data_IF_248003187968
#
_entry.id   IF_248003187968
#
_cell.length_a   1.000
_cell.length_b   1.000
_cell.length_c   1.000
_cell.angle_alpha   90.00
_cell.angle_beta   90.00
_cell.angle_gamma   90.00
#
_symmetry.space_group_name_H-M   'P 1'
#
loop_
_entity.id
_entity.type
_entity.pdbx_description
1 polymer ?
#
# COMPACT_ATOMS: atom_id res chain seq x y z
N UNK A 1 -1.82 -33.03 -21.74
CA UNK A 1 -1.85 -31.42 -21.74
C UNK A 1 -1.71 -30.04 -20.96
N UNK A 2 -1.15 -29.27 -21.13
CA UNK A 2 -0.56 -28.08 -20.25
C UNK A 2 -1.48 -27.31 -20.23
N UNK A 3 -2.58 -26.76 -19.46
CA UNK A 3 -3.68 -25.27 -19.35
C UNK A 3 -2.58 -24.60 -20.71
N UNK A 4 -3.56 -23.66 -21.26
CA UNK A 4 -2.74 -22.65 -21.63
C UNK A 4 -2.94 -21.31 -20.39
N UNK A 5 -1.09 -21.07 -20.62
CA UNK A 5 -1.43 -19.70 -19.48
C UNK A 5 -2.52 -18.63 -19.43
N UNK A 6 -3.07 -18.72 -18.34
CA UNK A 6 -3.63 -17.56 -18.08
C UNK A 6 -3.28 -16.10 -18.88
N UNK A 7 -4.08 -15.62 -20.05
CA UNK A 7 -3.59 -14.79 -20.48
C UNK A 7 -3.78 -13.07 -19.65
N UNK A 8 -2.66 -12.51 -18.69
CA UNK A 8 -3.07 -11.73 -17.97
C UNK A 8 -4.34 -10.65 -18.67
N UNK A 9 -5.19 -10.22 -17.85
CA UNK A 9 -5.84 -9.08 -18.37
C UNK A 9 -5.19 -7.84 -18.94
N UNK A 10 -5.70 -7.30 -19.99
CA UNK A 10 -4.93 -5.88 -20.41
C UNK A 10 -5.02 -5.50 -19.17
N UNK A 11 -3.67 -5.21 -18.22
CA UNK A 11 -3.48 -4.50 -16.98
C UNK A 11 -2.76 -3.26 -17.59
N UNK A 12 -2.49 -2.59 -18.36
CA UNK A 12 -1.60 -1.86 -18.72
C UNK A 12 -2.87 -0.79 -18.74
N UNK A 13 -3.60 -0.86 -19.06
CA UNK A 13 -4.62 0.34 -19.54
C UNK A 13 -5.24 0.72 -18.24
N UNK A 14 -5.46 0.11 -17.21
CA UNK A 14 -6.46 0.64 -15.70
C UNK A 14 -5.05 0.35 -14.47
N UNK A 15 -3.52 0.00 -14.99
CA UNK A 15 -2.59 0.18 -14.07
C UNK A 15 -2.16 1.84 -13.99
N UNK A 16 -1.91 2.60 -15.25
CA UNK A 16 -1.49 3.80 -15.28
C UNK A 16 -1.68 4.96 -14.40
N UNK A 17 -3.42 4.88 -14.12
CA UNK A 17 -4.08 5.73 -13.12
C UNK A 17 -3.50 5.53 -12.08
N UNK A 18 -3.39 4.26 -11.62
CA UNK A 18 -3.29 3.60 -10.12
C UNK A 18 -1.34 3.80 -9.63
N UNK A 19 -0.61 4.00 -10.67
CA UNK A 19 0.92 4.02 -10.77
C UNK A 19 0.63 5.69 -10.31
N UNK A 20 0.11 6.70 -11.10
CA UNK A 20 0.28 7.92 -10.58
C UNK A 20 -0.61 8.24 -9.51
N UNK A 21 -1.59 7.35 -9.08
CA UNK A 21 -1.64 7.76 -8.01
C UNK A 21 -0.67 7.17 -6.54
N UNK A 22 -0.63 6.16 -6.79
CA UNK A 22 0.88 5.20 -5.90
C UNK A 22 2.10 6.54 -5.52
N UNK A 23 2.52 6.74 -6.72
CA UNK A 23 3.71 8.12 -6.80
C UNK A 23 3.17 9.44 -5.96
N UNK A 24 1.90 9.79 -6.44
CA UNK A 24 1.50 11.28 -5.19
C UNK A 24 1.16 10.63 -4.22
N UNK A 25 1.16 9.77 -3.41
CA UNK A 25 1.20 9.08 -2.45
C UNK A 25 2.63 9.05 -2.11
N UNK A 26 3.53 8.14 -2.55
CA UNK A 26 4.70 8.02 -2.17
C UNK A 26 5.85 9.70 -1.69
N UNK A 27 5.26 10.70 -2.99
CA UNK A 27 5.87 11.71 -2.44
C UNK A 27 5.29 12.19 -1.28
N UNK A 28 4.00 12.31 -0.72
CA UNK A 28 3.54 13.24 0.46
C UNK A 28 4.10 12.27 1.81
N UNK A 29 3.84 10.78 1.60
CA UNK A 29 4.78 9.72 2.22
C UNK A 29 6.35 10.12 2.96
N UNK A 30 6.68 10.11 1.83
CA UNK A 30 8.15 10.85 2.01
C UNK A 30 8.89 11.81 3.14
N UNK A 31 8.18 12.61 3.50
CA UNK A 31 8.39 13.87 4.29
C UNK A 31 7.70 12.94 6.30
N UNK A 32 6.84 12.25 6.14
CA UNK A 32 6.40 11.64 6.92
C UNK A 32 7.52 10.63 8.00
N UNK A 33 7.74 9.76 6.67
CA UNK A 33 9.13 9.00 7.12
C UNK A 33 10.12 9.92 8.13
N UNK A 34 10.57 10.57 7.74
CA UNK A 34 11.46 11.45 8.55
C UNK A 34 11.27 12.22 9.91
N UNK A 35 9.65 12.69 9.61
CA UNK A 35 9.46 13.56 10.94
C UNK A 35 8.77 12.29 11.93
N UNK A 36 7.79 11.52 11.35
CA UNK A 36 6.94 10.58 12.10
C UNK A 36 7.47 9.05 11.82
N UNK A 37 8.59 8.63 11.80
CA UNK A 37 9.04 7.22 11.37
C UNK A 37 7.97 5.96 11.83
N UNK A 38 7.44 6.09 12.86
CA UNK A 38 7.22 4.81 13.57
C UNK A 38 5.62 4.59 12.87
N UNK A 39 4.94 5.90 12.87
CA UNK A 39 3.91 6.29 12.41
C UNK A 39 3.83 5.80 11.00
N UNK A 40 4.84 6.61 10.09
CA UNK A 40 4.78 6.32 8.84
C UNK A 40 4.80 4.42 8.58
N UNK A 41 5.79 4.26 9.16
CA UNK A 41 5.79 3.14 8.88
C UNK A 41 4.14 2.07 8.86
N UNK A 42 3.09 2.25 9.47
CA UNK A 42 1.81 1.71 9.68
C UNK A 42 0.93 2.41 8.40
N UNK A 43 1.57 3.42 7.75
CA UNK A 43 1.03 3.76 6.54
C UNK A 43 1.91 3.51 5.41
N UNK A 44 3.42 2.74 5.32
CA UNK A 44 4.11 2.73 4.44
C UNK A 44 3.79 1.17 3.87
N UNK A 45 3.23 0.56 4.98
CA UNK A 45 2.91 -1.25 4.69
C UNK A 45 1.59 -1.15 3.23
N UNK A 46 1.20 -0.28 3.59
CA UNK A 46 -0.17 -0.37 2.31
C UNK A 46 0.32 0.53 1.17
N UNK A 47 1.21 0.89 0.84
CA UNK A 47 1.93 1.78 0.18
C UNK A 47 2.99 0.47 -0.89
N UNK A 48 3.87 -0.02 0.05
CA UNK A 48 4.44 -0.78 -0.23
C UNK A 48 3.13 -2.22 -0.66
N UNK A 49 2.61 -2.66 -0.40
CA UNK A 49 1.91 -3.91 -0.89
C UNK A 49 0.88 -3.34 -2.28
N UNK A 50 0.37 -1.79 -2.58
CA UNK A 50 0.26 -1.36 -4.06
C UNK A 50 1.33 -1.50 -4.75
N UNK A 51 2.07 -0.86 -3.97
CA UNK A 51 3.41 -0.48 -5.41
C UNK A 51 4.01 -2.21 -5.82
N UNK A 52 4.09 -3.26 -4.57
CA UNK A 52 4.55 -4.64 -5.34
C UNK A 52 3.82 -4.84 -6.22
N UNK A 53 2.25 -4.77 -5.96
CA UNK A 53 0.97 -5.41 -6.93
C UNK A 53 1.06 -4.66 -8.46
N UNK A 54 1.35 -3.52 -8.61
CA UNK A 54 1.52 -2.59 -9.57
C UNK A 54 2.79 -2.80 -10.62
N UNK A 55 4.13 -2.92 -9.33
CA UNK A 55 5.59 -3.37 -10.44
C UNK A 55 5.37 -4.87 -10.87
N UNK A 56 5.03 -5.80 -10.28
CA UNK A 56 4.80 -7.06 -10.57
C UNK A 56 3.94 -7.29 -11.93
N UNK A 57 2.61 -6.66 -11.56
CA UNK A 57 1.77 -6.58 -13.09
C UNK A 57 1.05 -7.50 -12.96
N UNK A 58 0.97 -8.51 -12.01
CA UNK A 58 0.18 -10.05 -11.59
C UNK A 58 -0.97 -10.20 -11.80
N UNK A 59 -1.96 -9.42 -13.02
CA UNK A 59 -3.48 -8.82 -13.14
C UNK A 59 -3.93 -10.18 -13.37
N UNK A 60 -4.61 -11.11 -12.59
CA UNK A 60 -5.48 -12.49 -13.24
C UNK A 60 -6.74 -12.16 -13.52
N UNK A 61 -7.39 -11.39 -12.22
CA UNK A 61 -8.87 -11.37 -12.39
C UNK A 61 -9.29 -9.55 -11.70
N UNK A 62 -10.18 -9.21 -12.22
CA UNK A 62 -10.69 -8.01 -11.93
C UNK A 62 -10.52 -7.47 -10.48
N UNK A 63 -10.58 -8.23 -9.70
CA UNK A 63 -10.41 -7.87 -8.20
C UNK A 63 -9.39 -8.08 -7.79
N UNK A 64 -8.20 -8.70 -8.33
CA UNK A 64 -6.54 -7.51 -8.20
C UNK A 64 -6.69 -6.29 -8.37
N UNK A 65 -7.32 -5.61 -9.41
CA UNK A 65 -7.24 -4.47 -9.66
C UNK A 65 -8.00 -4.12 -7.99
N UNK A 66 -8.69 -4.17 -8.16
CA UNK A 66 -10.17 -3.90 -6.42
C UNK A 66 -9.26 -4.16 -5.18
N UNK A 67 -8.37 -5.14 -5.35
CA UNK A 67 -7.39 -5.22 -4.05
C UNK A 67 -6.28 -3.50 -3.77
N UNK A 68 -5.66 -3.73 -5.15
CA UNK A 68 -4.79 -2.49 -4.79
C UNK A 68 -5.39 -1.26 -5.04
N UNK A 69 -6.89 -0.94 -5.41
CA UNK A 69 -7.76 0.17 -4.82
C UNK A 69 -8.35 0.40 -3.73
N UNK A 70 -8.41 -0.94 -2.78
CA UNK A 70 -8.28 -0.76 -1.25
C UNK A 70 -7.54 -0.50 -0.38
N UNK A 71 -6.71 -1.12 -1.11
CA UNK A 71 -5.10 -0.86 -0.22
C UNK A 71 -4.37 0.45 -0.18
N UNK A 72 -4.54 1.21 -1.55
CA UNK A 72 -4.28 2.68 -1.65
C UNK A 72 -5.34 3.35 -0.70
N UNK A 73 -6.70 3.18 -0.52
CA UNK A 73 -7.61 3.85 -0.29
C UNK A 73 -7.44 4.03 1.17
N UNK A 74 -7.01 2.84 1.67
CA UNK A 74 -6.89 2.51 3.29
C UNK A 74 -5.80 3.16 3.32
N UNK A 75 -4.14 3.29 2.85
CA UNK A 75 -3.16 3.80 3.13
C UNK A 75 -3.27 5.37 2.82
N UNK A 76 -4.28 5.86 2.28
CA UNK A 76 -4.52 7.46 2.07
C UNK A 76 -5.01 7.75 3.08
N UNK A 77 -6.55 7.30 3.48
CA UNK A 77 -6.87 7.52 4.91
C UNK A 77 -5.94 7.66 5.85
N UNK A 78 -4.92 6.84 6.15
CA UNK A 78 -3.85 6.72 7.20
C UNK A 78 -2.94 8.36 6.77
N UNK A 79 -3.01 8.11 5.87
CA UNK A 79 -1.83 9.25 5.15
C UNK A 79 -2.35 10.74 5.32
N UNK A 80 -3.47 11.32 4.97
CA UNK A 80 -4.30 11.98 5.65
C UNK A 80 -4.95 12.42 6.66
N UNK A 81 -5.08 11.48 7.77
CA UNK A 81 -5.11 11.62 8.99
C UNK A 81 -3.36 11.68 10.08
N UNK A 82 -2.16 11.47 9.37
CA UNK A 82 -1.61 11.51 9.88
C UNK A 82 -0.58 12.83 9.62
N UNK A 83 -0.69 12.95 8.24
CA UNK A 83 -0.74 14.53 7.87
C UNK A 83 -1.41 15.74 9.28
N UNK A 84 -2.45 15.33 9.55
CA UNK A 84 -3.39 16.24 10.31
C UNK A 84 -3.07 15.96 11.49
N UNK A 85 -2.91 14.93 11.58
CA UNK A 85 -1.89 14.91 13.42
C UNK A 85 -2.63 14.01 14.12
N UNK A 86 -4.18 13.73 13.62
CA UNK A 86 -5.00 12.83 13.99
C UNK A 86 -4.84 10.90 13.60
N UNK A 87 -4.08 10.40 13.87
CA UNK A 87 -4.03 8.85 13.02
C UNK A 87 -4.58 8.11 14.14
N UNK A 88 -6.47 8.02 13.45
CA UNK A 88 -7.47 7.42 13.99
C UNK A 88 -6.96 5.74 14.74
N UNK A 89 -6.02 5.51 13.56
CA UNK A 89 -5.60 3.84 13.32
C UNK A 89 -5.22 3.37 15.14
N UNK A 90 -4.36 4.05 15.68
CA UNK A 90 -3.91 4.24 17.16
C UNK A 90 -4.60 4.45 18.19
N UNK A 91 -5.83 4.38 17.92
CA UNK A 91 -7.31 4.49 19.07
C UNK A 91 -8.07 3.00 18.74
N UNK A 92 -7.50 2.30 17.81
CA UNK A 92 -8.52 0.97 17.13
C UNK A 92 -8.13 -0.10 18.19
N UNK A 93 -9.22 -0.68 18.45
CA UNK A 93 -8.78 -2.05 19.32
C UNK A 93 -9.27 -3.38 18.23
N UNK A 94 -8.97 -4.76 18.73
CA UNK A 94 -9.13 -5.60 18.24
C UNK A 94 -8.08 -6.44 17.31
N UNK A 95 -7.89 -6.36 15.85
CA UNK A 95 -6.85 -6.85 15.02
C UNK A 95 -7.23 -5.59 13.89
N UNK A 96 -5.61 -4.69 14.10
CA UNK A 96 -5.66 -3.78 13.25
C UNK A 96 -4.28 -3.99 12.85
N UNK A 97 -3.86 -3.63 11.24
CA UNK A 97 -2.87 -3.46 10.62
C UNK A 97 -2.04 -2.54 11.44
N UNK A 98 -0.49 -2.82 11.69
CA UNK A 98 0.11 -1.77 11.93
C UNK A 98 1.49 -2.45 11.07
N UNK A 99 2.77 -0.66 11.35
CA UNK A 99 3.63 -1.47 10.44
C UNK A 99 5.14 -1.29 11.33
N UNK A 100 6.39 -1.61 10.60
CA UNK A 100 7.53 -1.20 10.98
C UNK A 100 8.42 -1.52 10.44
N UNK A 101 9.42 -0.34 10.69
CA UNK A 101 10.98 -0.86 9.57
C UNK A 101 10.92 -1.78 10.20
N UNK A 102 12.06 -2.85 9.17
CA UNK A 102 12.58 -3.93 9.23
C UNK A 102 14.16 -3.41 9.59
N UNK A 103 14.80 -3.82 10.39
CA UNK A 103 16.06 -3.54 10.75
C UNK A 103 17.44 -4.20 9.69
N UNK A 104 17.01 -5.59 8.98
CA UNK A 104 17.60 -6.27 8.69
C UNK A 104 18.04 -5.11 7.03
N UNK A 105 16.97 -4.99 6.63
CA UNK A 105 17.01 -4.19 4.97
C UNK A 105 16.11 -2.69 4.80
N UNK A 106 15.62 -1.90 5.97
CA UNK A 106 14.91 -0.97 6.36
C UNK A 106 13.20 -1.24 5.51
N UNK A 107 12.58 -2.04 5.30
CA UNK A 107 11.74 -2.68 4.53
C UNK A 107 10.19 -2.10 5.54
N UNK A 108 9.40 -1.87 4.84
CA UNK A 108 8.01 -1.39 5.79
C UNK A 108 7.57 -3.13 5.88
N UNK A 109 7.25 -3.85 6.91
CA UNK A 109 6.62 -4.98 7.26
C UNK A 109 5.47 -5.02 8.02
N UNK A 110 4.35 -5.84 7.83
CA UNK A 110 2.63 -5.65 8.35
C UNK A 110 3.13 -6.44 9.19
N UNK A 111 2.11 -6.09 10.82
CA UNK A 111 1.67 -7.04 11.72
C UNK A 111 0.29 -6.49 12.36
N UNK A 112 -0.66 -7.39 12.65
CA UNK A 112 -1.27 -6.93 13.54
C UNK A 112 -1.08 -7.34 15.24
N UNK A 113 -2.17 -6.38 15.78
CA UNK A 113 -2.27 -6.27 17.32
C UNK A 113 -3.28 -6.34 17.64
#
# INVERSE_FOLDING_TARGET
MLPAPATALPAESVSDPLKQEAASFESRLAALRKTQPKLAADVDVFFKAARFALEIGEFWDPKDITKVRTVLDEGKKRLDALEKGDPYWTKLRGSVVRGYYSEIDGSPQPYAL
#
